data_IF_746198807339
#
_entry.id   IF_746198807339
#
_cell.length_a   1.000
_cell.length_b   1.000
_cell.length_c   1.000
_cell.angle_alpha   90.00
_cell.angle_beta   90.00
_cell.angle_gamma   90.00
#
_symmetry.space_group_name_H-M   'P 1'
#
loop_
_entity.id
_entity.type
_entity.pdbx_description
1 polymer ?
#
# COMPACT_ATOMS: atom_id res chain seq x y z
N UNK A 1 -31.82 30.98 -31.68
CA UNK A 1 -32.14 31.05 -30.16
C UNK A 1 -31.40 30.16 -29.64
N UNK A 2 -30.50 29.70 -28.52
CA UNK A 2 -30.06 29.26 -27.23
C UNK A 2 -30.88 27.58 -27.69
N UNK A 3 -29.77 26.46 -26.88
CA UNK A 3 -28.67 26.53 -26.42
C UNK A 3 -28.92 24.97 -25.75
N UNK A 4 -27.82 23.58 -25.84
CA UNK A 4 -26.48 23.41 -25.23
C UNK A 4 -27.13 22.59 -23.91
N UNK A 5 -27.02 21.55 -23.38
CA UNK A 5 -26.64 20.68 -22.76
C UNK A 5 -26.82 19.24 -22.77
N UNK A 6 -25.58 18.30 -23.18
CA UNK A 6 -24.61 18.32 -22.12
C UNK A 6 -24.69 17.28 -21.30
N UNK A 7 -23.86 16.40 -20.98
CA UNK A 7 -23.26 15.82 -20.41
C UNK A 7 -23.68 14.08 -19.87
N UNK A 8 -22.99 13.20 -19.49
CA UNK A 8 -21.69 12.40 -19.61
C UNK A 8 -22.04 10.80 -19.72
N UNK A 9 -21.18 10.50 -20.62
CA UNK A 9 -20.68 8.98 -20.40
C UNK A 9 -20.27 8.67 -19.02
N UNK A 10 -21.04 8.01 -18.53
CA UNK A 10 -20.15 7.32 -17.09
C UNK A 10 -20.25 5.97 -17.84
N UNK A 11 -19.37 5.20 -18.15
CA UNK A 11 -18.66 4.03 -18.35
C UNK A 11 -17.79 3.43 -16.59
N UNK A 12 -18.98 2.51 -15.97
CA UNK A 12 -18.44 2.23 -14.87
C UNK A 12 -17.47 1.35 -15.06
N UNK A 13 -15.92 1.48 -15.14
CA UNK A 13 -15.45 1.03 -14.39
C UNK A 13 -14.48 1.12 -13.73
N UNK A 14 -14.30 -0.11 -12.90
CA UNK A 14 -13.11 0.03 -11.62
C UNK A 14 -12.24 -0.11 -12.27
N UNK A 15 -11.02 1.24 -12.75
CA UNK A 15 -9.83 1.05 -13.69
C UNK A 15 -8.94 1.07 -12.32
N UNK A 16 -8.78 -0.62 -11.47
CA UNK A 16 -7.60 -0.68 -10.96
C UNK A 16 -6.63 -1.04 -12.06
N UNK A 17 -6.08 0.41 -12.78
CA UNK A 17 -4.57 0.16 -13.13
C UNK A 17 -3.57 0.30 -11.89
N UNK A 18 -3.07 -1.33 -11.73
CA UNK A 18 -1.45 -1.38 -11.01
C UNK A 18 -0.85 0.35 -10.99
N UNK A 19 -1.21 1.05 -10.32
CA UNK A 19 0.21 2.66 -10.78
C UNK A 19 1.45 2.07 -10.74
N UNK A 20 1.58 2.90 -11.87
CA UNK A 20 2.85 2.55 -13.01
C UNK A 20 3.84 2.71 -11.44
N UNK A 21 3.58 3.35 -10.99
CA UNK A 21 4.84 3.73 -9.32
C UNK A 21 5.05 2.24 -9.09
N UNK A 22 3.85 1.56 -8.36
CA UNK A 22 3.65 0.75 -7.69
C UNK A 22 5.06 -0.77 -8.54
N UNK A 23 4.21 -0.58 -9.59
CA UNK A 23 5.09 -1.57 -10.36
C UNK A 23 6.50 -1.07 -10.16
N UNK A 24 7.22 0.09 -10.34
CA UNK A 24 8.78 -0.25 -10.38
C UNK A 24 9.04 0.29 -8.98
N UNK A 25 8.44 0.38 -8.28
CA UNK A 25 9.00 0.59 -6.34
C UNK A 25 9.09 -1.07 -6.61
N UNK A 26 8.26 -2.33 -6.56
CA UNK A 26 8.16 -3.30 -6.88
C UNK A 26 9.47 -4.42 -7.68
N UNK A 27 9.60 -3.59 -8.65
CA UNK A 27 10.74 -4.27 -9.21
C UNK A 27 12.53 -3.66 -8.48
N UNK A 28 12.17 -2.63 -8.36
CA UNK A 28 13.18 -1.67 -7.52
C UNK A 28 13.70 -3.04 -6.52
N UNK A 29 12.68 -3.14 -5.78
CA UNK A 29 12.68 -4.13 -4.55
C UNK A 29 13.22 -5.32 -4.32
N UNK A 30 12.94 -6.25 -5.93
CA UNK A 30 13.03 -7.18 -6.54
C UNK A 30 14.71 -7.01 -6.81
N UNK A 31 15.07 -6.19 -7.81
CA UNK A 31 16.44 -5.94 -7.63
C UNK A 31 17.51 -5.59 -6.70
N UNK A 32 17.20 -5.71 -5.18
CA UNK A 32 18.01 -5.63 -4.53
C UNK A 32 17.66 -7.31 -3.78
N UNK A 33 17.33 -8.34 -4.78
CA UNK A 33 17.40 -9.52 -4.08
C UNK A 33 16.07 -10.03 -3.13
N UNK A 34 15.14 -9.02 -2.68
CA UNK A 34 14.21 -9.30 -1.71
C UNK A 34 12.93 -9.52 -2.57
N UNK A 35 12.58 -10.84 -2.25
CA UNK A 35 11.35 -11.47 -2.52
C UNK A 35 10.26 -11.23 -2.14
N UNK A 36 9.34 -10.47 -2.60
CA UNK A 36 8.14 -10.17 -2.68
C UNK A 36 7.18 -11.47 -2.88
N UNK A 37 5.59 -10.89 -2.74
CA UNK A 37 4.65 -12.10 -2.72
C UNK A 37 3.81 -11.31 -3.55
N UNK A 38 3.24 -11.61 -4.51
CA UNK A 38 1.98 -11.70 -5.56
C UNK A 38 0.98 -12.17 -5.56
N UNK A 39 0.90 -13.32 -4.75
CA UNK A 39 0.00 -14.81 -4.79
C UNK A 39 -1.31 -13.83 -4.56
N UNK A 40 -2.41 -14.99 -4.68
CA UNK A 40 -4.05 -14.10 -4.80
C UNK A 40 -4.38 -13.78 -3.44
N UNK A 41 -3.28 -14.54 -2.47
CA UNK A 41 -3.73 -14.04 -0.96
C UNK A 41 -2.96 -12.61 -0.49
N UNK A 42 -1.88 -12.77 -1.22
CA UNK A 42 -1.27 -11.24 -0.87
C UNK A 42 -1.38 -10.20 -1.73
N UNK A 43 -2.05 -10.59 -2.64
CA UNK A 43 -2.57 -9.42 -3.86
C UNK A 43 -4.22 -8.98 -2.92
N UNK A 44 -4.97 -9.95 -2.75
CA UNK A 44 -6.10 -9.20 -1.97
C UNK A 44 -6.23 -8.49 -0.41
N UNK A 45 -5.32 -9.17 0.25
CA UNK A 45 -4.75 -8.48 1.54
C UNK A 45 -4.32 -6.86 1.78
N UNK A 46 -3.88 -6.98 0.57
CA UNK A 46 -3.29 -5.16 -0.05
C UNK A 46 -4.36 -4.81 0.09
N UNK A 47 -4.91 -4.56 -1.39
CA UNK A 47 -6.40 -4.16 -2.06
C UNK A 47 -7.50 -4.11 -0.94
N UNK A 48 -7.53 -4.64 0.08
CA UNK A 48 -8.55 -4.70 1.09
C UNK A 48 -8.39 -4.14 2.09
N UNK A 49 -7.10 -3.69 2.40
CA UNK A 49 -6.37 -2.88 3.06
C UNK A 49 -6.25 -1.30 3.03
N UNK A 50 -5.91 -0.95 1.65
CA UNK A 50 -5.69 0.30 0.58
C UNK A 50 -7.21 0.71 0.72
N UNK A 51 -7.89 -0.01 -0.18
CA UNK A 51 -9.57 0.29 -0.31
C UNK A 51 -9.78 1.04 1.32
N UNK A 52 -9.93 0.66 2.03
CA UNK A 52 -10.42 0.39 3.76
C UNK A 52 -9.87 1.94 4.39
N UNK A 53 -8.77 2.02 3.80
CA UNK A 53 -7.53 2.73 4.49
C UNK A 53 -7.69 4.38 3.65
N UNK A 54 -7.34 4.64 2.61
CA UNK A 54 -6.89 5.56 1.53
C UNK A 54 -8.06 6.59 2.19
N UNK A 55 -9.43 6.77 2.33
CA UNK A 55 -9.70 8.27 2.85
C UNK A 55 -9.27 8.46 4.12
N UNK A 56 -8.93 8.12 4.68
CA UNK A 56 -8.39 8.35 5.83
C UNK A 56 -7.20 8.97 6.01
N UNK A 57 -6.29 9.01 5.35
CA UNK A 57 -5.18 9.37 5.27
C UNK A 57 -5.16 10.91 4.18
N UNK A 58 -4.01 11.95 4.40
CA UNK A 58 -4.08 13.36 4.15
C UNK A 58 -3.80 13.02 2.62
N UNK A 59 -3.90 14.05 1.41
CA UNK A 59 -3.68 13.82 0.32
C UNK A 59 -1.92 14.41 0.22
N UNK A 60 -1.29 15.03 1.21
CA UNK A 60 0.33 15.54 1.28
C UNK A 60 0.85 14.23 2.07
N UNK A 61 0.17 13.28 2.22
CA UNK A 61 0.67 12.02 3.38
C UNK A 61 0.78 10.90 2.41
N UNK A 62 1.46 9.95 2.61
CA UNK A 62 1.84 8.47 1.71
C UNK A 62 1.92 7.34 3.19
N UNK A 63 1.22 6.23 2.69
CA UNK A 63 1.25 5.37 4.25
C UNK A 63 2.32 3.88 3.94
N UNK A 64 3.42 3.41 4.18
CA UNK A 64 4.07 2.13 3.32
C UNK A 64 3.30 1.11 4.57
N UNK A 65 3.38 -0.03 4.45
CA UNK A 65 2.95 -1.06 5.26
C UNK A 65 3.98 -2.10 4.59
N UNK A 66 4.40 -3.43 5.51
CA UNK A 66 4.52 -4.78 5.17
C UNK A 66 4.12 -5.20 5.82
N UNK A 67 3.99 -7.03 5.39
CA UNK A 67 3.16 -7.60 6.06
C UNK A 67 4.26 -9.30 5.68
N UNK A 68 4.33 -9.95 6.74
CA UNK A 68 5.31 -11.35 6.71
C UNK A 68 4.19 -12.47 5.90
N UNK A 69 4.91 -13.26 5.35
CA UNK A 69 4.65 -14.03 4.92
C UNK A 69 4.56 -15.68 5.62
N UNK A 70 4.31 -16.79 5.38
CA UNK A 70 2.81 -16.81 5.51
C UNK A 70 1.82 -16.14 6.41
N UNK A 71 0.64 -15.60 5.32
CA UNK A 71 -0.67 -15.25 6.07
C UNK A 71 -1.67 -16.41 6.30
N UNK A 72 -1.36 -16.77 8.00
CA UNK A 72 -2.29 -17.60 8.00
C UNK A 72 -3.80 -17.43 8.00
N UNK A 73 -4.37 -16.17 8.84
CA UNK A 73 -5.73 -15.64 8.85
C UNK A 73 -5.18 -14.49 8.10
N UNK A 74 -6.16 -14.46 6.59
CA UNK A 74 -6.31 -13.25 5.89
C UNK A 74 -6.87 -12.00 6.15
N UNK A 75 -8.20 -12.46 6.71
CA UNK A 75 -9.52 -12.02 6.83
C UNK A 75 -9.56 -11.29 8.45
N UNK A 76 -8.63 -11.92 9.13
CA UNK A 76 -8.32 -11.49 10.56
C UNK A 76 -6.88 -10.51 10.78
N UNK A 77 -6.42 -10.97 9.75
CA UNK A 77 -4.95 -9.81 9.71
C UNK A 77 -5.41 -8.46 8.87
N UNK A 78 -6.42 -8.50 8.25
CA UNK A 78 -6.65 -7.47 7.06
C UNK A 78 -7.35 -6.45 7.83
N UNK A 79 -8.50 -6.90 9.07
CA UNK A 79 -9.11 -6.49 9.88
C UNK A 79 -8.99 -5.45 10.79
N UNK A 80 -7.45 -6.51 11.49
CA UNK A 80 -6.65 -5.54 12.51
C UNK A 80 -6.02 -4.49 11.52
N UNK A 81 -5.04 -5.17 10.65
CA UNK A 81 -4.45 -4.07 9.75
C UNK A 81 -5.18 -2.80 9.51
N UNK A 82 -6.27 -2.71 8.93
CA UNK A 82 -7.34 -1.50 8.62
C UNK A 82 -7.06 -0.60 9.35
N UNK A 83 -7.71 -1.24 10.96
CA UNK A 83 -7.74 -0.60 12.25
C UNK A 83 -6.62 0.37 12.88
N UNK A 84 -5.82 -0.56 12.80
CA UNK A 84 -4.24 0.28 13.04
C UNK A 84 -3.53 1.44 12.32
N UNK A 85 -3.89 1.39 10.98
CA UNK A 85 -3.68 1.59 9.99
C UNK A 85 -4.54 3.31 10.01
N UNK A 86 -5.95 3.11 10.43
CA UNK A 86 -6.70 4.52 10.50
C UNK A 86 -6.41 5.05 11.93
N UNK A 87 -6.03 4.61 13.23
CA UNK A 87 -6.14 4.88 14.06
C UNK A 87 -4.42 5.74 14.21
N UNK A 88 -3.20 5.06 13.15
CA UNK A 88 -2.45 5.22 13.56
C UNK A 88 -1.91 6.95 13.57
N UNK A 89 -1.39 7.36 14.39
CA UNK A 89 -0.90 8.22 14.57
C UNK A 89 0.63 8.63 14.74
N UNK A 90 1.15 7.69 15.28
CA UNK A 90 3.02 7.80 14.57
C UNK A 90 3.50 7.43 13.52
N UNK A 91 4.93 7.73 13.73
CA UNK A 91 5.87 8.22 12.18
C UNK A 91 5.90 6.50 11.86
N UNK A 92 6.31 5.81 12.50
CA UNK A 92 6.54 4.14 12.50
C UNK A 92 5.69 3.19 13.63
N UNK A 93 5.86 1.99 13.02
CA UNK A 93 5.54 1.02 13.76
C UNK A 93 6.06 -0.54 13.39
N UNK A 94 6.18 -0.93 14.01
CA UNK A 94 6.59 -2.54 13.85
C UNK A 94 6.02 -3.57 15.51
N UNK A 95 4.75 -4.17 15.00
CA UNK A 95 4.61 -5.36 15.92
C UNK A 95 3.74 -6.44 14.83
N UNK A 96 3.47 -7.46 15.82
CA UNK A 96 3.18 -8.68 15.36
C UNK A 96 1.21 -8.63 15.44
N UNK A 97 0.71 -9.18 13.78
CA UNK A 97 -0.65 -9.34 13.79
C UNK A 97 -1.03 -10.70 13.64
N UNK A 98 -1.43 -11.46 14.38
CA UNK A 98 -2.15 -12.87 14.27
C UNK A 98 -1.09 -13.80 13.47
N UNK A 99 0.28 -13.36 13.93
CA UNK A 99 1.28 -14.37 13.55
C UNK A 99 2.09 -13.44 12.04
N UNK A 100 1.84 -12.63 11.96
CA UNK A 100 2.74 -11.73 10.41
C UNK A 100 3.45 -10.96 11.36
N UNK A 101 4.48 -10.25 11.26
CA UNK A 101 5.00 -9.09 11.53
C UNK A 101 4.29 -8.05 10.60
N UNK A 102 4.87 -7.09 11.24
CA UNK A 102 3.78 -5.90 10.30
C UNK A 102 5.12 -4.32 10.73
N UNK A 103 5.21 -3.94 9.48
CA UNK A 103 6.02 -2.88 9.75
C UNK A 103 5.46 -1.57 9.04
N UNK A 104 4.84 -0.47 9.41
CA UNK A 104 3.94 0.54 8.76
C UNK A 104 5.09 2.39 9.21
N UNK A 105 5.11 2.60 7.77
CA UNK A 105 5.84 4.29 7.72
C UNK A 105 4.84 5.63 7.49
N UNK A 106 4.66 6.41 7.87
CA UNK A 106 4.10 7.43 7.38
C UNK A 106 5.45 8.24 6.32
N UNK A 107 5.16 8.37 5.32
CA UNK A 107 5.78 9.27 4.45
C UNK A 107 5.51 10.78 3.82
N UNK A 108 6.12 11.81 4.07
CA UNK A 108 5.88 12.89 3.46
C UNK A 108 6.57 13.28 2.28
N UNK A 109 6.11 12.57 1.11
CA UNK A 109 6.30 12.17 0.02
C UNK A 109 6.11 13.26 -1.20
N UNK A 110 6.57 13.39 -2.06
CA UNK A 110 6.67 14.40 -3.18
C UNK A 110 5.57 14.14 -4.03
N UNK A 111 5.35 12.76 -4.70
CA UNK A 111 4.58 12.07 -4.92
C UNK A 111 2.87 11.46 -4.74
N UNK A 112 2.84 11.76 -2.92
CA UNK A 112 1.37 11.90 -2.50
C UNK A 112 0.16 11.86 -2.94
N UNK A 113 0.24 12.81 -3.98
CA UNK A 113 -1.24 13.30 -4.79
C UNK A 113 -1.65 11.81 -5.60
N UNK A 114 -0.76 10.66 -5.44
CA UNK A 114 -0.95 9.66 -6.55
C UNK A 114 -0.86 8.28 -5.88
N UNK A 115 -0.05 7.93 -4.76
CA UNK A 115 -0.08 7.17 -4.18
C UNK A 115 0.02 7.28 -2.75
N UNK A 116 -1.33 7.29 -2.06
CA UNK A 116 -1.24 7.53 -0.56
C UNK A 116 -1.44 6.50 0.32
N UNK A 117 -1.41 5.21 -0.42
CA UNK A 117 -1.26 3.88 0.50
C UNK A 117 -0.59 2.79 -0.31
N UNK A 118 0.17 2.54 0.00
CA UNK A 118 1.21 1.29 -0.46
C UNK A 118 1.67 0.19 0.61
N UNK A 119 1.23 -1.24 -0.20
CA UNK A 119 1.67 -2.26 0.81
C UNK A 119 1.98 -3.25 0.56
N UNK A 120 3.21 -4.44 0.79
CA UNK A 120 4.08 -5.23 0.56
C UNK A 120 3.85 -6.21 1.18
N UNK A 121 3.75 -7.60 1.00
CA UNK A 121 3.61 -8.99 1.32
C UNK A 121 5.47 -9.45 0.84
N UNK A 122 6.15 -9.79 2.07
CA UNK A 122 7.48 -10.40 1.92
C UNK A 122 7.55 -12.00 2.63
N UNK A 123 8.34 -12.58 2.09
CA UNK A 123 8.71 -13.89 2.97
C UNK A 123 9.51 -13.39 4.22
N UNK A 124 9.60 -14.58 5.57
CA UNK A 124 10.03 -13.65 6.71
C UNK A 124 11.87 -13.80 6.29
N UNK A 125 12.34 -14.22 5.64
CA UNK A 125 14.09 -13.97 5.64
C UNK A 125 14.67 -12.55 5.12
N UNK A 126 12.94 -11.85 4.29
CA UNK A 126 13.80 -10.47 3.64
C UNK A 126 13.52 -9.41 5.42
N UNK A 127 14.27 -8.58 4.96
CA UNK A 127 14.25 -7.21 6.29
C UNK A 127 13.06 -6.20 5.84
N UNK A 128 12.00 -6.60 6.15
CA UNK A 128 11.19 -5.46 6.40
C UNK A 128 11.61 -3.86 6.36
N UNK A 129 12.39 -3.50 7.06
CA UNK A 129 12.76 -1.93 7.07
C UNK A 129 13.52 -1.26 5.37
N UNK A 130 14.28 -2.45 5.37
CA UNK A 130 15.03 -2.77 3.23
C UNK A 130 14.19 -2.06 2.57
N UNK A 131 12.48 -2.91 2.67
CA UNK A 131 11.51 -2.50 1.63
C UNK A 131 11.37 -1.65 1.66
N UNK A 132 10.66 -0.86 3.15
CA UNK A 132 10.54 0.62 3.41
C UNK A 132 10.75 1.40 2.88
N UNK A 133 12.05 1.54 3.22
CA UNK A 133 13.52 2.22 2.56
C UNK A 133 13.71 2.46 0.89
N UNK A 134 13.29 1.57 0.39
CA UNK A 134 13.85 1.29 -1.17
C UNK A 134 12.25 2.14 -1.26
N UNK A 135 10.66 1.70 -0.87
CA UNK A 135 9.76 2.15 -1.33
C UNK A 135 9.75 3.95 -1.28
N UNK A 136 10.32 4.18 -0.04
CA UNK A 136 10.18 5.63 0.49
C UNK A 136 10.82 6.60 0.15
N UNK A 137 12.46 6.20 -0.78
CA UNK A 137 13.42 6.29 -1.46
C UNK A 137 12.82 7.12 -3.10
N UNK A 138 12.01 5.52 -3.48
CA UNK A 138 11.26 6.35 -4.69
C UNK A 138 10.24 7.50 -4.23
N UNK A 139 9.17 7.48 -3.43
CA UNK A 139 8.00 7.92 -3.55
C UNK A 139 8.73 9.61 -3.16
N UNK A 140 10.42 9.60 -2.31
CA UNK A 140 10.50 11.58 -2.13
C UNK A 140 11.53 11.54 -3.41
N UNK A 141 11.56 10.65 -4.21
CA UNK A 141 13.00 10.85 -5.57
C UNK A 141 14.58 11.02 -4.68
N UNK A 142 14.60 10.10 -3.95
CA UNK A 142 15.83 10.39 -3.28
C UNK A 142 16.60 8.49 -3.63
#
# INVERSE_FOLDING_TARGET
MRRNSGSADQSGEPVFKSDPYEGEIAERIASAGIRLRFDKVALRLIDGVKASVIEAFPKDQSMLFTVTAPIKHPAKTSAALQRLLRDFSRENIRLTINGNEVCARKVNAVLTGVLRVMGFVHNAESNPDLILDLAESNLTGR
#
